data_IF_281964116123
#
_entry.id   IF_281964116123
#
_cell.length_a   1.000
_cell.length_b   1.000
_cell.length_c   1.000
_cell.angle_alpha   90.00
_cell.angle_beta   90.00
_cell.angle_gamma   90.00
#
_symmetry.space_group_name_H-M   'P 1'
#
loop_
_entity.id
_entity.type
_entity.pdbx_description
1 polymer ?
#
# COMPACT_ATOMS: atom_id res chain seq x y z
N UNK A 1 -18.27 -10.77 28.49
CA UNK A 1 -17.98 -9.65 29.25
C UNK A 1 -17.43 -8.62 28.28
N UNK A 2 -17.64 -7.79 27.37
CA UNK A 2 -16.40 -7.28 26.97
C UNK A 2 -16.32 -6.20 27.55
N UNK A 3 -14.73 -6.08 28.24
CA UNK A 3 -14.32 -4.96 28.89
C UNK A 3 -13.95 -3.52 28.00
N UNK A 4 -14.75 -2.71 28.41
CA UNK A 4 -14.19 -1.30 27.79
C UNK A 4 -13.28 -0.70 28.47
N UNK A 5 -12.15 -0.56 27.38
CA UNK A 5 -11.16 0.33 28.30
C UNK A 5 -10.89 1.34 27.44
N UNK A 6 -11.58 2.36 28.46
CA UNK A 6 -11.47 3.43 28.50
C UNK A 6 -9.56 4.49 28.22
N UNK A 7 -9.31 4.72 27.39
CA UNK A 7 -7.86 4.94 27.23
C UNK A 7 -8.06 6.55 26.74
N UNK A 8 -8.45 7.33 27.81
CA UNK A 8 -7.66 8.55 28.50
C UNK A 8 -7.09 9.68 26.84
N UNK A 9 -8.48 10.59 26.71
CA UNK A 9 -8.26 11.94 25.65
C UNK A 9 -7.06 12.98 26.46
N UNK A 10 -6.58 13.01 26.05
CA UNK A 10 -4.97 14.31 25.82
C UNK A 10 -5.47 14.92 24.53
N UNK A 11 -6.08 15.93 24.82
CA UNK A 11 -6.53 17.16 23.99
C UNK A 11 -4.81 18.10 23.80
N UNK A 12 -4.22 17.83 23.00
CA UNK A 12 -3.48 18.70 22.15
C UNK A 12 -4.12 19.41 21.29
N UNK A 13 -4.14 20.53 21.48
CA UNK A 13 -4.91 21.47 20.14
C UNK A 13 -3.60 21.71 18.91
N UNK A 14 -3.36 20.89 18.56
CA UNK A 14 -2.39 21.08 16.84
C UNK A 14 -3.73 21.11 16.33
N UNK A 15 -4.23 22.10 15.06
CA UNK A 15 -5.20 21.48 14.11
C UNK A 15 -4.48 20.66 13.14
N UNK A 16 -4.11 19.96 13.29
CA UNK A 16 -3.73 18.65 12.49
C UNK A 16 -3.82 18.99 10.92
N UNK A 17 -2.47 19.05 10.42
CA UNK A 17 -2.45 18.72 9.12
C UNK A 17 -2.32 17.83 8.47
N UNK A 18 -3.18 16.82 8.71
CA UNK A 18 -3.18 15.29 8.25
C UNK A 18 -4.21 14.88 7.81
N UNK A 19 -4.35 14.60 6.83
CA UNK A 19 -5.17 13.87 5.57
C UNK A 19 -5.18 12.46 6.12
N UNK A 20 -6.59 11.81 6.69
CA UNK A 20 -7.40 10.22 6.76
C UNK A 20 -7.73 10.05 5.55
N UNK A 21 -7.08 9.01 4.76
CA UNK A 21 -8.13 8.02 3.69
C UNK A 21 -8.53 6.92 4.61
N UNK A 22 -9.93 6.71 4.59
CA UNK A 22 -10.70 4.82 4.79
C UNK A 22 -9.93 4.13 3.55
N UNK A 23 -9.82 3.25 3.63
CA UNK A 23 -9.37 2.22 2.40
C UNK A 23 -10.82 1.72 2.23
N UNK A 24 -11.82 1.36 1.40
CA UNK A 24 -12.87 1.04 0.93
C UNK A 24 -13.34 0.19 0.01
N UNK A 25 -12.26 -0.21 -0.25
CA UNK A 25 -11.38 -1.53 -1.69
C UNK A 25 -10.11 -1.77 -2.05
N UNK A 26 -9.70 -2.48 -1.89
CA UNK A 26 -8.23 -2.13 -2.52
C UNK A 26 -8.11 -3.77 -3.04
N UNK A 27 -6.76 -3.91 -3.84
CA UNK A 27 -6.71 -5.36 -4.67
C UNK A 27 -5.33 -5.25 -4.95
N UNK A 28 -4.34 -6.44 -4.81
CA UNK A 28 -3.34 -6.53 -5.19
C UNK A 28 -2.58 -7.56 -6.08
N UNK A 29 -2.28 -7.07 -7.35
CA UNK A 29 -1.60 -8.40 -8.30
C UNK A 29 -0.52 -8.30 -7.79
N UNK A 30 0.31 -9.59 -8.36
CA UNK A 30 1.65 -10.02 -7.94
C UNK A 30 1.87 -10.51 -9.87
N UNK A 31 2.67 -10.08 -10.29
CA UNK A 31 3.07 -10.78 -11.55
C UNK A 31 4.64 -10.73 -11.75
N UNK A 32 4.60 -12.17 -11.60
CA UNK A 32 6.22 -13.13 -11.75
C UNK A 32 6.61 -12.59 -13.20
N UNK A 33 7.83 -12.01 -13.42
CA UNK A 33 8.84 -12.04 -14.91
C UNK A 33 10.17 -12.27 -14.63
N UNK A 34 10.62 -12.82 -15.49
CA UNK A 34 11.90 -13.00 -15.97
C UNK A 34 12.66 -12.30 -17.18
N UNK A 35 13.54 -11.76 -16.72
CA UNK A 35 14.35 -11.07 -17.57
C UNK A 35 16.23 -11.96 -17.44
N UNK A 36 16.43 -12.41 -18.59
CA UNK A 36 17.72 -13.39 -18.97
C UNK A 36 17.84 -14.07 -17.40
N UNK A 37 18.67 -14.01 -16.98
CA UNK A 37 18.84 -14.31 -15.17
C UNK A 37 18.02 -14.11 -14.05
N UNK A 38 17.74 -12.67 -14.48
CA UNK A 38 17.21 -12.29 -13.13
C UNK A 38 15.58 -12.64 -12.79
N UNK A 39 15.11 -12.35 -11.69
CA UNK A 39 13.36 -12.26 -11.58
C UNK A 39 13.06 -11.57 -10.62
N UNK A 40 11.71 -11.07 -11.47
CA UNK A 40 11.47 -9.47 -11.36
C UNK A 40 9.81 -10.06 -10.30
N UNK A 41 9.24 -9.47 -9.57
CA UNK A 41 7.76 -9.22 -9.42
C UNK A 41 7.50 -8.03 -9.49
N UNK A 42 6.90 -7.74 -10.03
CA UNK A 42 5.81 -6.48 -9.98
C UNK A 42 4.93 -6.82 -9.00
N UNK A 43 4.74 -5.51 -8.49
CA UNK A 43 3.47 -5.62 -7.43
C UNK A 43 2.35 -4.22 -7.92
N UNK A 44 1.10 -4.66 -8.29
CA UNK A 44 0.58 -3.51 -8.34
C UNK A 44 -0.84 -3.84 -7.68
N UNK A 45 -1.17 -2.60 -6.83
CA UNK A 45 -1.48 -1.88 -5.95
C UNK A 45 -2.54 -1.22 -6.37
N UNK A 46 -4.11 -1.69 -6.72
CA UNK A 46 -5.26 -0.61 -6.20
C UNK A 46 -5.86 -0.23 -5.79
N UNK A 47 -6.43 0.86 -5.39
CA UNK A 47 -7.28 1.29 -3.68
C UNK A 47 -8.01 2.63 -4.00
N UNK A 48 -9.59 2.01 -3.78
CA UNK A 48 -10.66 3.25 -3.56
C UNK A 48 -10.45 3.95 -2.29
N UNK A 49 -10.51 4.79 -2.13
CA UNK A 49 -10.52 5.63 -1.01
C UNK A 49 -11.33 6.61 -0.75
N UNK A 50 -11.53 6.67 0.54
CA UNK A 50 -12.20 8.00 1.01
C UNK A 50 -11.97 9.18 1.73
N UNK A 51 -11.66 10.19 1.59
CA UNK A 51 -11.19 11.31 2.66
C UNK A 51 -12.40 11.17 3.68
N UNK A 52 -11.76 11.00 5.03
CA UNK A 52 -12.51 11.42 5.74
C UNK A 52 -12.23 12.79 6.38
N UNK A 53 -11.05 13.37 6.37
CA UNK A 53 -10.40 14.55 6.98
C UNK A 53 -9.23 14.92 5.84
N UNK A 54 -9.79 16.20 5.45
CA UNK A 54 -8.87 17.05 4.49
C UNK A 54 -7.11 18.08 5.08
N UNK A 55 -8.01 18.10 6.21
CA UNK A 55 -6.65 19.10 7.23
C UNK A 55 -7.43 20.67 6.61
N UNK A 56 -6.62 21.38 6.38
CA UNK A 56 -6.74 22.54 5.19
C UNK A 56 -7.15 22.35 3.81
N UNK A 57 -7.02 21.80 3.73
CA UNK A 57 -7.46 21.20 1.56
C UNK A 57 -8.85 21.56 1.66
N UNK A 58 -9.21 22.47 0.59
CA UNK A 58 -10.36 22.34 -0.25
C UNK A 58 -10.75 21.33 -0.76
N UNK A 59 -11.65 20.12 -0.09
CA UNK A 59 -11.40 18.77 -1.29
C UNK A 59 -12.60 18.89 -2.17
N UNK A 60 -13.30 19.98 -2.48
CA UNK A 60 -14.20 20.60 -3.47
C UNK A 60 -13.10 20.77 -5.15
N UNK A 61 -11.64 20.76 -4.72
CA UNK A 61 -10.80 21.02 -5.94
C UNK A 61 -10.19 19.95 -6.13
N UNK A 62 -10.35 19.19 -7.32
CA UNK A 62 -9.64 18.57 -8.31
C UNK A 62 -8.09 18.08 -7.79
N UNK A 63 -7.64 19.51 -8.16
CA UNK A 63 -6.03 19.29 -7.70
C UNK A 63 -5.69 19.06 -6.57
N UNK A 64 -6.65 19.41 -5.33
CA UNK A 64 -6.09 18.96 -3.96
C UNK A 64 -6.38 17.56 -3.85
N UNK A 65 -6.96 16.65 -4.23
CA UNK A 65 -7.95 15.32 -4.67
C UNK A 65 -6.61 14.19 -5.14
N UNK A 66 -5.96 15.32 -6.29
CA UNK A 66 -5.05 14.64 -7.24
C UNK A 66 -3.34 14.70 -6.42
N UNK A 67 -3.40 15.37 -5.62
CA UNK A 67 -1.95 15.66 -4.53
C UNK A 67 -2.24 14.61 -3.17
N UNK A 68 -3.82 14.50 -3.01
CA UNK A 68 -3.53 13.52 -1.70
C UNK A 68 -3.91 12.18 -2.77
N UNK A 69 -4.65 11.64 -3.65
CA UNK A 69 -3.77 10.48 -4.12
C UNK A 69 -2.64 10.18 -4.72
N UNK A 70 -1.84 11.13 -5.10
CA UNK A 70 0.00 10.81 -5.48
C UNK A 70 0.82 10.54 -4.34
N UNK A 71 0.63 11.90 -2.92
CA UNK A 71 0.77 11.00 -1.93
C UNK A 71 0.44 10.13 -1.13
N UNK A 72 -0.49 9.16 -1.61
CA UNK A 72 -0.99 8.18 -0.87
C UNK A 72 -0.29 6.95 -1.76
N UNK A 73 0.01 7.22 -3.06
CA UNK A 73 0.14 6.20 -4.00
C UNK A 73 1.88 5.66 -3.47
N UNK A 74 2.78 6.96 -3.46
CA UNK A 74 4.43 7.04 -3.05
C UNK A 74 4.26 6.47 -1.66
N UNK A 75 3.50 6.72 -0.87
CA UNK A 75 3.38 6.46 0.43
C UNK A 75 2.96 4.73 0.05
N UNK A 76 2.24 4.19 -0.25
CA UNK A 76 1.55 2.68 -0.77
C UNK A 76 3.29 1.87 -1.36
N UNK A 77 3.52 3.15 -2.43
CA UNK A 77 4.82 2.30 -3.10
C UNK A 77 6.20 2.38 -2.16
N UNK A 78 6.10 2.96 -0.91
CA UNK A 78 7.58 2.83 -0.30
C UNK A 78 7.55 1.91 0.63
N UNK A 79 6.23 1.64 1.46
CA UNK A 79 5.94 0.90 2.57
C UNK A 79 5.41 -0.56 1.99
N UNK A 80 5.10 -1.01 0.93
CA UNK A 80 4.66 -1.93 0.75
C UNK A 80 6.36 -2.65 -0.23
N UNK A 81 7.16 -1.55 -0.97
CA UNK A 81 8.20 -1.99 -0.96
C UNK A 81 9.14 -2.67 0.23
N UNK A 82 8.84 -2.04 1.07
CA UNK A 82 10.11 -2.17 2.67
C UNK A 82 9.30 -3.51 3.14
N UNK A 83 8.12 -3.04 2.98
CA UNK A 83 7.51 -4.81 3.78
C UNK A 83 8.53 -6.11 3.14
N UNK A 84 8.31 -5.93 1.67
CA UNK A 84 8.52 -6.90 0.65
C UNK A 84 10.15 -7.21 1.07
N UNK A 85 11.51 -6.43 0.79
CA UNK A 85 12.48 -6.51 1.42
C UNK A 85 12.94 -7.09 2.49
N UNK A 86 12.02 -6.55 3.50
CA UNK A 86 11.68 -7.38 5.11
C UNK A 86 11.83 -9.07 5.12
N UNK A 87 10.44 -8.90 4.37
CA UNK A 87 9.77 -10.71 4.64
C UNK A 87 10.61 -11.01 3.49
N UNK A 88 11.94 -10.65 2.81
CA UNK A 88 13.18 -11.01 2.30
C UNK A 88 14.34 -11.52 2.24
N UNK A 89 14.98 -10.28 3.32
CA UNK A 89 15.49 -10.48 4.24
C UNK A 89 15.73 -11.63 5.29
N UNK A 90 14.51 -11.97 6.23
CA UNK A 90 13.78 -13.07 6.83
C UNK A 90 13.23 -14.16 6.53
N UNK A 91 13.89 -14.19 4.87
CA UNK A 91 13.45 -15.40 4.06
C UNK A 91 12.41 -16.42 4.18
N UNK A 92 10.99 -15.41 4.43
CA UNK A 92 9.79 -16.19 4.41
C UNK A 92 8.93 -15.56 3.43
N UNK A 93 7.70 -16.46 3.18
CA UNK A 93 7.00 -15.64 2.47
C UNK A 93 5.39 -15.98 3.07
N UNK A 94 4.85 -15.01 3.79
CA UNK A 94 3.44 -15.13 3.54
C UNK A 94 2.11 -15.12 2.84
N UNK A 95 3.00 -14.19 1.50
CA UNK A 95 2.42 -13.83 0.43
C UNK A 95 1.91 -14.91 -0.60
N UNK A 96 2.48 -15.81 -0.33
CA UNK A 96 2.70 -16.71 -1.09
C UNK A 96 3.24 -16.43 -2.60
N UNK A 97 4.91 -16.12 -2.78
CA UNK A 97 5.16 -15.62 -3.85
C UNK A 97 5.97 -16.69 -4.66
N UNK A 98 6.61 -17.39 -3.76
CA UNK A 98 7.29 -19.21 -3.76
C UNK A 98 6.34 -19.63 -5.06
N UNK A 99 4.82 -19.89 -4.69
CA UNK A 99 3.82 -20.83 -4.98
C UNK A 99 3.48 -19.73 -6.33
N UNK A 100 3.46 -18.73 -6.39
CA UNK A 100 3.03 -17.63 -8.11
C UNK A 100 3.92 -18.01 -8.80
N UNK A 101 5.32 -17.84 -8.36
CA UNK A 101 6.54 -18.31 -9.38
C UNK A 101 6.55 -19.97 -9.86
N UNK A 102 6.10 -20.73 -9.09
CA UNK A 102 6.00 -22.24 -9.22
C UNK A 102 4.97 -22.15 -10.33
N UNK A 103 3.61 -21.87 -10.34
CA UNK A 103 2.82 -21.89 -11.22
C UNK A 103 3.12 -21.34 -12.45
N UNK A 104 3.60 -20.34 -12.35
CA UNK A 104 4.33 -19.69 -14.06
C UNK A 104 6.34 -20.50 -14.25
N UNK A 105 6.22 -21.42 -13.52
CA UNK A 105 6.61 -23.03 -14.03
C UNK A 105 8.28 -22.52 -14.28
N UNK A 106 8.48 -21.55 -13.22
CA UNK A 106 10.01 -21.03 -12.95
C UNK A 106 10.62 -22.30 -11.99
N UNK A 107 11.25 -22.88 -12.16
CA UNK A 107 12.33 -24.49 -11.42
C UNK A 107 13.16 -23.73 -10.60
N UNK A 108 14.11 -23.27 -11.43
CA UNK A 108 15.44 -22.13 -10.14
C UNK A 108 14.79 -21.49 -9.28
N UNK A 109 13.69 -21.03 -8.57
CA UNK A 109 13.19 -19.60 -7.93
C UNK A 109 13.71 -20.41 -6.42
N UNK A 110 14.04 -20.96 -6.28
CA UNK A 110 14.19 -21.54 -4.42
C UNK A 110 15.37 -21.09 -4.68
N UNK A 111 16.30 -20.64 -5.18
CA UNK A 111 17.74 -20.69 -5.45
C UNK A 111 17.76 -19.09 -5.33
N UNK A 112 16.89 -18.88 -5.30
CA UNK A 112 16.61 -16.57 -5.93
C UNK A 112 15.59 -16.24 -5.47
N UNK A 113 15.12 -16.30 -4.40
CA UNK A 113 14.16 -15.53 -3.65
C UNK A 113 14.39 -14.47 -3.17
N UNK A 114 15.85 -14.82 -2.28
CA UNK A 114 16.86 -13.79 -1.99
C UNK A 114 17.15 -12.78 -3.03
N UNK A 115 17.36 -12.87 -4.19
CA UNK A 115 17.97 -12.46 -5.16
C UNK A 115 16.39 -11.91 -6.17
N UNK A 116 15.36 -11.84 -5.77
CA UNK A 116 14.13 -11.04 -6.00
C UNK A 116 13.93 -10.05 -6.37
N UNK A 117 13.94 -9.10 -7.38
CA UNK A 117 13.25 -7.37 -7.34
C UNK A 117 12.14 -7.58 -7.55
N UNK A 118 11.73 -6.10 -6.89
CA UNK A 118 10.34 -5.84 -6.32
C UNK A 118 10.44 -4.91 -7.64
N UNK A 119 8.99 -4.66 -8.31
CA UNK A 119 8.90 -3.24 -8.52
C UNK A 119 7.46 -2.67 -8.24
N UNK A 120 6.88 -2.14 -7.48
CA UNK A 120 5.79 -1.65 -6.81
C UNK A 120 5.40 -0.66 -7.57
N UNK A 121 4.08 -0.28 -7.91
CA UNK A 121 3.36 0.47 -8.36
C UNK A 121 2.15 0.49 -7.34
N UNK A 122 1.46 1.59 -7.23
CA UNK A 122 0.27 2.00 -6.37
C UNK A 122 -0.81 3.07 -7.38
N UNK A 123 -2.00 2.67 -7.53
CA UNK A 123 -2.79 3.54 -8.21
C UNK A 123 -4.00 3.71 -6.70
N UNK A 124 -4.42 5.18 -6.28
CA UNK A 124 -5.59 5.45 -5.54
C UNK A 124 -6.17 6.51 -6.09
N UNK A 125 -7.42 6.11 -5.91
CA UNK A 125 -8.99 6.86 -6.51
C UNK A 125 -9.30 7.46 -5.28
N UNK A 126 -9.42 8.37 -4.92
CA UNK A 126 -10.65 8.89 -3.89
C UNK A 126 -11.95 9.31 -4.81
N UNK A 127 -12.70 8.21 -4.29
CA UNK A 127 -14.16 7.92 -4.89
C UNK A 127 -15.08 8.84 -4.08
N UNK A 128 -14.54 9.09 -2.59
CA UNK A 128 -15.41 10.09 -1.90
C UNK A 128 -14.59 10.93 -1.21
N UNK A 129 -15.05 12.34 -0.85
CA UNK A 129 -14.60 13.59 -0.10
C UNK A 129 -15.84 14.15 1.42
N UNK A 130 -15.00 14.02 2.20
CA UNK A 130 -16.48 14.18 3.02
C UNK A 130 -16.43 15.35 2.96
N UNK A 131 -17.79 16.29 3.36
CA UNK A 131 -18.21 17.40 3.60
C UNK A 131 -17.21 17.59 4.66
N UNK A 132 -16.71 18.73 4.66
CA UNK A 132 -16.64 19.29 5.94
C UNK A 132 -17.89 20.68 6.18
N UNK A 133 -18.35 20.09 6.83
CA UNK A 133 -19.21 20.79 8.16
C UNK A 133 -18.52 21.82 8.61
#
# INVERSE_FOLDING_TARGET
MPLEVSASKRSLHHKDKHVSIQNLSSNTKYKPEKRGSEYKIKVSITMDGRVMEGGELDLTQKKNIEKIEKKAEKMLESEALDLLEKLQKLNVDPLGLEEKLRQKGFTDWKKKYEELQFEVKADVHVIQAGIME
#
